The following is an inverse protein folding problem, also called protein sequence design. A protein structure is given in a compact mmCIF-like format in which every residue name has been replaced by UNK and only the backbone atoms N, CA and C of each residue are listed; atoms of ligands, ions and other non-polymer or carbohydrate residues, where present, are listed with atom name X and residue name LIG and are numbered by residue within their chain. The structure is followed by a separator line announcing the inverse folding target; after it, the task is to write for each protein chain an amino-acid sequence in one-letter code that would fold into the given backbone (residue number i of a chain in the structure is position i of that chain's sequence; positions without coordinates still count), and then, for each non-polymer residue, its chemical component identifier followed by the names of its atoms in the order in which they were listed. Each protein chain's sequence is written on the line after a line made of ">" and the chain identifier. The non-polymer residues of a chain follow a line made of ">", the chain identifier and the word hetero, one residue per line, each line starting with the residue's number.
data_IF_876953331028
#
_entry.id   IF_876953331028
#
_cell.length_a   1.000
_cell.length_b   1.000
_cell.length_c   1.000
_cell.angle_alpha   90.00
_cell.angle_beta   90.00
_cell.angle_gamma   90.00
#
_symmetry.space_group_name_H-M   'P 1'
#
loop_
_entity.id
_entity.type
_entity.pdbx_description
1 polymer ?
#
# COMPACT_ATOMS: atom_id res chain seq x y z
N UNK A 1 15.87 2.99 -17.96
CA UNK A 1 16.11 2.04 -17.32
C UNK A 1 14.80 1.85 -16.23
N UNK A 2 14.53 0.58 -15.78
CA UNK A 2 13.55 0.33 -14.82
C UNK A 2 13.92 0.30 -13.56
N UNK A 3 12.98 -0.29 -12.66
CA UNK A 3 12.87 0.09 -11.06
C UNK A 3 13.72 -1.70 -11.08
N UNK A 4 13.05 -2.69 -11.90
CA UNK A 4 13.44 -4.15 -11.75
C UNK A 4 14.51 -4.15 -12.45
N UNK A 5 15.01 -3.48 -13.65
CA UNK A 5 16.80 -3.68 -14.26
C UNK A 5 17.13 -2.95 -13.45
N UNK A 6 16.93 -1.76 -12.88
CA UNK A 6 17.91 -1.69 -11.52
C UNK A 6 18.52 -2.81 -10.28
N UNK A 7 17.23 -3.46 -9.80
CA UNK A 7 17.46 -4.80 -9.49
C UNK A 7 18.34 -5.83 -9.48
N UNK A 8 17.89 -5.81 -10.90
CA UNK A 8 18.41 -7.21 -11.42
C UNK A 8 20.00 -6.64 -11.96
N UNK A 9 20.71 -5.63 -12.41
CA UNK A 9 22.12 -4.74 -12.38
C UNK A 9 22.98 -4.70 -11.29
N UNK A 10 21.75 -4.04 -9.72
CA UNK A 10 22.63 -3.79 -8.57
C UNK A 10 22.68 -5.76 -8.07
N UNK A 11 22.14 -6.40 -8.52
CA UNK A 11 22.18 -8.14 -7.94
C UNK A 11 23.41 -9.21 -8.90
N UNK A 12 23.59 -8.36 -10.28
CA UNK A 12 24.83 -8.94 -11.03
C UNK A 12 26.14 -8.49 -10.87
N UNK A 13 26.32 -7.26 -9.84
CA UNK A 13 28.14 -7.08 -9.33
C UNK A 13 28.53 -8.22 -8.77
N UNK A 14 28.61 -9.52 -9.38
CA UNK A 14 29.85 -10.19 -8.56
C UNK A 14 29.99 -11.56 -9.56
N UNK A 15 30.04 -11.46 -10.69
CA UNK A 15 31.12 -12.16 -11.34
C UNK A 15 30.99 -11.71 -12.87
N UNK A 16 32.46 -11.66 -13.59
CA UNK A 16 32.69 -11.46 -14.50
C UNK A 16 34.54 -12.04 -14.57
N UNK A 17 34.12 -13.05 -15.59
CA UNK A 17 35.80 -13.50 -16.11
C UNK A 17 35.84 -12.42 -17.80
N UNK A 18 36.95 -11.93 -17.72
CA UNK A 18 37.24 -11.68 -18.68
C UNK A 18 37.68 -12.76 -19.86
N UNK A 19 37.36 -12.56 -21.61
CA UNK A 19 38.24 -12.88 -22.37
C UNK A 19 37.52 -12.48 -23.56
N UNK A 20 37.71 -11.11 -24.66
CA UNK A 20 38.51 -11.20 -25.39
C UNK A 20 38.45 -11.68 -26.88
N UNK A 21 38.15 -10.96 -28.03
CA UNK A 21 38.09 -11.28 -29.56
C UNK A 21 37.20 -11.53 -30.42
N UNK A 22 37.04 -10.34 -31.28
CA UNK A 22 36.24 -10.80 -32.35
C UNK A 22 37.05 -11.47 -33.72
N UNK A 23 36.39 -11.38 -34.68
CA UNK A 23 36.45 -10.72 -36.08
C UNK A 23 35.25 -10.64 -36.99
N UNK A 24 34.97 -9.38 -37.36
CA UNK A 24 34.61 -8.91 -38.47
C UNK A 24 33.24 -9.59 -39.49
N UNK A 25 32.34 -8.96 -39.33
CA UNK A 25 32.01 -8.99 -41.12
C UNK A 25 31.09 -7.49 -41.41
N UNK A 26 31.45 -7.02 -42.49
CA UNK A 26 31.14 -5.24 -42.88
C UNK A 26 29.59 -5.33 -44.03
N UNK A 27 29.64 -4.43 -44.01
CA UNK A 27 28.49 -3.64 -45.16
C UNK A 27 26.77 -3.67 -44.30
N UNK A 28 26.44 -2.58 -44.28
CA UNK A 28 25.82 -1.55 -45.39
C UNK A 28 25.19 -0.54 -43.89
N UNK A 29 25.73 0.81 -44.06
CA UNK A 29 25.02 1.92 -44.08
C UNK A 29 23.40 2.20 -43.79
N UNK A 30 22.43 2.41 -43.49
CA UNK A 30 21.47 2.61 -43.10
C UNK A 30 21.29 3.76 -42.31
N UNK A 31 21.44 4.70 -42.30
CA UNK A 31 20.94 5.93 -41.44
C UNK A 31 19.69 6.37 -40.40
N UNK A 32 20.02 5.13 -38.97
CA UNK A 32 18.62 5.38 -38.40
C UNK A 32 18.96 6.24 -38.15
N UNK A 33 17.57 7.15 -37.68
CA UNK A 33 17.96 8.29 -37.07
C UNK A 33 17.30 7.83 -35.11
N UNK A 34 18.83 7.78 -34.62
CA UNK A 34 18.86 7.09 -33.74
C UNK A 34 18.73 8.90 -32.88
N UNK A 35 17.38 9.17 -32.71
CA UNK A 35 16.82 9.98 -31.56
C UNK A 35 17.45 8.85 -30.16
N UNK A 36 18.37 9.09 -30.11
CA UNK A 36 19.08 9.29 -28.44
C UNK A 36 18.02 10.41 -27.38
N UNK A 37 17.20 9.80 -27.68
CA UNK A 37 16.35 10.31 -26.30
C UNK A 37 17.05 10.23 -24.84
N UNK A 38 18.04 11.49 -23.77
CA UNK A 38 18.52 11.09 -23.09
C UNK A 38 17.62 10.32 -22.03
N UNK A 39 18.73 9.35 -21.03
CA UNK A 39 17.62 9.24 -20.54
C UNK A 39 17.59 10.54 -19.26
N UNK A 40 15.89 10.22 -19.40
CA UNK A 40 14.93 11.67 -18.39
C UNK A 40 15.23 10.64 -17.03
N UNK A 41 14.72 12.00 -16.00
CA UNK A 41 14.86 10.80 -14.84
C UNK A 41 12.71 11.15 -14.75
N UNK A 42 12.72 9.86 -14.48
CA UNK A 42 11.12 9.66 -14.49
C UNK A 42 10.63 9.56 -12.88
N UNK A 43 9.27 10.34 -12.72
CA UNK A 43 8.65 10.70 -11.10
C UNK A 43 7.27 9.66 -11.40
N UNK A 44 6.77 9.17 -10.51
CA UNK A 44 5.59 8.49 -10.43
C UNK A 44 5.19 8.70 -8.91
N UNK A 45 3.89 7.90 -8.57
CA UNK A 45 3.38 8.36 -8.14
C UNK A 45 2.71 6.64 -7.49
N UNK A 46 2.93 6.22 -6.39
CA UNK A 46 1.55 5.19 -5.97
C UNK A 46 0.50 5.65 -6.05
N UNK A 47 -0.49 5.73 -5.89
CA UNK A 47 -1.72 6.51 -6.06
C UNK A 47 -2.73 5.48 -4.67
N UNK A 48 -3.22 5.91 -4.10
CA UNK A 48 -4.01 5.43 -3.26
C UNK A 48 -5.30 6.26 -2.94
N UNK A 49 -6.64 5.67 -2.41
CA UNK A 49 -7.87 6.58 -1.84
C UNK A 49 -7.38 7.28 -0.64
N UNK A 50 -7.71 8.48 -0.84
CA UNK A 50 -7.37 9.39 0.41
C UNK A 50 -8.68 9.69 1.37
N UNK A 51 -8.90 8.69 2.18
CA UNK A 51 -10.41 8.77 3.05
C UNK A 51 -10.55 9.87 3.81
N UNK A 52 -11.65 10.70 3.60
CA UNK A 52 -12.44 11.54 4.66
C UNK A 52 -13.10 11.25 5.59
N UNK A 53 -13.92 12.68 6.95
CA UNK A 53 -14.29 12.13 7.81
C UNK A 53 -15.96 11.72 6.96
N UNK A 54 -16.55 10.90 8.07
CA UNK A 54 -18.24 10.64 7.49
C UNK A 54 -19.09 11.87 7.43
N UNK A 55 -20.09 11.63 6.58
CA UNK A 55 -21.33 12.74 5.83
C UNK A 55 -22.26 12.36 5.59
N UNK A 56 -23.25 12.95 5.95
CA UNK A 56 -24.71 12.28 5.91
C UNK A 56 -24.92 12.54 3.85
N UNK A 57 -25.30 11.23 3.98
CA UNK A 57 -25.82 11.77 2.39
C UNK A 57 -26.84 11.39 1.65
N UNK A 58 -27.81 12.36 2.96
CA UNK A 58 -29.06 12.72 2.34
C UNK A 58 -29.54 13.94 3.66
N UNK A 59 -29.23 15.12 3.35
CA UNK A 59 -29.27 16.78 4.12
C UNK A 59 -30.77 16.52 4.21
N UNK A 60 -31.41 16.03 3.75
CA UNK A 60 -33.33 16.90 4.03
C UNK A 60 -32.92 15.31 5.58
N UNK A 61 -32.63 14.30 5.53
CA UNK A 61 -32.53 13.51 6.42
C UNK A 61 -31.21 14.20 7.27
N UNK A 62 -30.69 14.54 7.73
CA UNK A 62 -29.47 15.43 8.29
C UNK A 62 -30.28 16.01 9.83
N UNK A 63 -31.52 17.31 9.29
CA UNK A 63 -31.85 17.88 10.07
C UNK A 63 -32.22 17.28 11.22
N UNK A 64 -32.63 15.79 11.44
CA UNK A 64 -33.44 15.25 12.42
C UNK A 64 -31.44 14.32 13.14
N UNK A 65 -30.38 14.56 12.75
CA UNK A 65 -29.24 13.68 13.35
C UNK A 65 -28.48 14.68 13.85
N UNK A 66 -28.22 14.49 14.98
CA UNK A 66 -26.84 14.85 15.73
C UNK A 66 -25.57 14.16 15.54
N UNK A 67 -24.48 14.20 15.00
CA UNK A 67 -22.75 13.58 15.81
C UNK A 67 -22.72 14.12 16.36
N UNK A 68 -23.00 13.44 17.55
CA UNK A 68 -22.25 13.67 18.86
C UNK A 68 -20.73 13.30 19.29
N UNK A 69 -20.22 12.29 18.39
CA UNK A 69 -18.90 11.83 18.80
C UNK A 69 -18.42 11.11 17.36
N UNK A 70 -16.90 11.21 17.28
CA UNK A 70 -16.19 10.77 16.05
C UNK A 70 -14.61 10.30 17.05
N UNK A 71 -14.82 9.00 17.35
CA UNK A 71 -13.54 8.14 17.47
C UNK A 71 -13.05 7.57 16.36
N UNK A 72 -11.71 8.07 15.62
CA UNK A 72 -10.95 8.00 14.65
C UNK A 72 -10.04 6.67 15.29
N UNK A 73 -9.58 5.87 14.58
CA UNK A 73 -8.92 4.72 14.89
C UNK A 73 -7.99 4.20 13.91
N UNK A 74 -6.29 4.20 13.84
CA UNK A 74 -5.63 3.89 13.14
C UNK A 74 -4.81 3.42 13.41
N UNK A 75 -4.38 2.32 12.55
CA UNK A 75 -3.79 1.33 12.49
C UNK A 75 -2.48 0.92 11.79
N UNK A 76 -1.84 1.92 11.84
CA UNK A 76 -0.47 1.78 11.00
C UNK A 76 0.14 0.72 10.82
N UNK A 77 0.04 0.06 9.29
CA UNK A 77 1.07 -1.12 8.81
C UNK A 77 1.86 -1.04 8.14
N UNK A 78 2.81 -1.77 7.84
CA UNK A 78 4.10 -1.91 6.83
C UNK A 78 3.35 -1.01 5.69
N UNK A 79 3.38 -1.23 5.03
CA UNK A 79 2.78 -0.85 3.25
C UNK A 79 1.00 0.07 3.44
N UNK A 80 0.12 -0.27 4.39
CA UNK A 80 -1.14 0.67 4.55
C UNK A 80 -1.07 1.06 5.98
N UNK A 81 -2.94 1.57 6.12
CA UNK A 81 -3.35 1.85 6.84
C UNK A 81 -5.15 0.82 7.12
N UNK A 82 -5.12 0.51 8.52
CA UNK A 82 -6.97 -0.23 8.88
C UNK A 82 -7.46 1.25 9.96
N UNK A 83 -8.31 1.82 9.30
CA UNK A 83 -8.68 2.86 10.38
C UNK A 83 -10.41 2.32 10.37
N UNK A 84 -10.86 2.69 11.62
CA UNK A 84 -11.97 2.62 12.35
C UNK A 84 -12.43 3.69 12.51
N UNK A 85 -13.66 3.91 11.97
CA UNK A 85 -14.43 5.49 12.65
C UNK A 85 -15.39 5.21 13.63
N UNK A 86 -15.70 5.41 14.51
CA UNK A 86 -16.72 5.62 15.31
C UNK A 86 -17.01 6.49 15.47
N UNK A 87 -18.55 6.50 15.11
CA UNK A 87 -20.13 7.52 15.42
C UNK A 87 -20.62 7.77 15.92
N UNK A 88 -21.38 8.48 16.98
CA UNK A 88 -22.24 8.23 18.02
C UNK A 88 -23.08 9.38 17.09
N UNK A 89 -23.99 8.73 16.90
CA UNK A 89 -25.25 9.48 16.22
C UNK A 89 -26.67 9.56 17.09
N UNK A 90 -26.76 11.02 17.29
CA UNK A 90 -28.28 10.98 18.08
C UNK A 90 -29.56 11.06 16.67
N UNK A 91 -30.44 10.35 16.77
CA UNK A 91 -31.57 10.78 16.11
C UNK A 91 -32.84 11.20 16.93
N UNK A 92 -33.61 12.07 16.34
CA UNK A 92 -34.47 12.27 16.73
C UNK A 92 -35.94 12.13 16.68
N UNK A 93 -36.69 12.27 16.95
CA UNK A 93 -38.38 11.74 16.21
C UNK A 93 -38.32 12.87 15.35
N UNK A 94 -38.53 11.94 13.80
CA UNK A 94 -39.59 12.52 12.74
C UNK A 94 -38.92 12.76 11.44
N UNK A 95 -37.46 12.02 11.32
CA UNK A 95 -36.81 11.02 10.12
C UNK A 95 -38.25 10.70 9.05
N UNK A 96 -38.21 11.24 7.58
CA UNK A 96 -38.99 10.23 7.10
C UNK A 96 -37.63 9.21 6.25
N UNK A 97 -38.54 7.54 6.06
CA UNK A 97 -37.88 7.00 5.99
C UNK A 97 -37.30 5.78 6.77
N UNK A 98 -36.87 4.94 6.21
CA UNK A 98 -36.19 3.52 7.16
C UNK A 98 -35.06 3.59 7.63
N UNK A 99 -34.34 3.87 6.86
CA UNK A 99 -32.68 4.15 6.99
C UNK A 99 -32.19 5.37 6.60
N UNK A 100 -31.18 5.77 7.38
CA UNK A 100 -30.18 7.28 7.10
C UNK A 100 -29.07 6.51 6.36
N UNK A 101 -28.73 7.04 5.23
CA UNK A 101 -27.21 6.79 4.38
C UNK A 101 -26.50 7.97 5.42
N UNK A 102 -25.04 6.86 5.83
CA UNK A 102 -23.76 8.02 6.26
C UNK A 102 -22.93 7.41 5.28
N UNK A 103 -22.45 8.13 4.63
CA UNK A 103 -20.48 7.90 3.56
C UNK A 103 -19.54 8.75 4.18
N UNK A 104 -18.51 7.70 4.11
CA UNK A 104 -17.06 7.92 3.80
C UNK A 104 -16.77 8.47 2.79
N UNK A 105 -16.29 9.31 2.29
CA UNK A 105 -15.74 10.49 1.03
C UNK A 105 -14.39 9.67 0.76
N UNK A 106 -14.33 9.44 -0.04
CA UNK A 106 -12.60 9.13 -1.05
C UNK A 106 -12.37 9.67 -1.91
N UNK A 107 -11.11 10.75 -1.92
CA UNK A 107 -10.69 11.46 -3.25
C UNK A 107 -9.68 10.39 -3.88
N UNK A 108 -9.91 10.00 -4.67
CA UNK A 108 -9.25 8.90 -5.63
C UNK A 108 -9.28 9.11 -6.82
N UNK A 109 -8.54 9.71 -7.81
CA UNK A 109 -7.98 9.75 -9.54
C UNK A 109 -7.00 9.45 -10.32
N UNK A 110 -6.52 7.84 -10.21
CA UNK A 110 -6.12 7.43 -10.94
C UNK A 110 -5.83 7.79 -12.15
N UNK A 111 -4.91 7.74 -13.23
CA UNK A 111 -4.64 7.81 -14.26
C UNK A 111 -5.64 6.86 -14.99
N UNK A 112 -6.28 7.35 -16.08
CA UNK A 112 -6.99 6.63 -17.13
C UNK A 112 -5.92 4.95 -17.93
N UNK A 113 -6.74 4.05 -17.92
CA UNK A 113 -6.26 2.79 -18.59
C UNK A 113 -5.02 3.42 -20.02
N UNK A 114 -6.00 4.15 -20.64
CA UNK A 114 -4.45 4.44 -21.80
C UNK A 114 -3.68 5.18 -21.56
N UNK A 115 -3.62 6.48 -20.78
CA UNK A 115 -2.19 7.11 -20.02
C UNK A 115 -1.20 6.57 -19.27
N UNK A 116 -2.35 5.37 -18.53
CA UNK A 116 -1.33 4.28 -17.72
C UNK A 116 -0.38 3.54 -18.87
N UNK A 117 -0.75 2.97 -19.78
CA UNK A 117 -0.18 2.21 -20.28
C UNK A 117 0.99 2.52 -20.90
N UNK A 118 0.70 4.02 -21.32
CA UNK A 118 1.50 4.85 -21.98
C UNK A 118 2.83 5.34 -21.72
N UNK A 119 2.25 5.22 -20.19
CA UNK A 119 3.67 5.63 -19.18
C UNK A 119 5.09 4.56 -19.44
N UNK A 120 6.13 5.09 -19.69
CA UNK A 120 7.45 4.42 -19.07
C UNK A 120 7.24 3.08 -18.23
N UNK A 121 6.46 3.99 -17.04
CA UNK A 121 6.85 3.02 -15.77
C UNK A 121 5.08 3.37 -15.40
N UNK A 122 4.56 2.77 -15.86
CA UNK A 122 2.89 2.08 -15.45
C UNK A 122 2.69 1.50 -13.91
N UNK A 123 1.72 2.50 -13.77
CA UNK A 123 1.32 1.96 -11.89
C UNK A 123 0.44 1.26 -11.60
N UNK A 124 0.28 0.38 -10.88
CA UNK A 124 -1.08 -0.31 -10.34
C UNK A 124 -2.15 0.63 -10.37
N UNK A 125 -3.18 0.36 -11.01
CA UNK A 125 -4.31 1.42 -10.97
C UNK A 125 -5.35 0.43 -10.61
N UNK A 126 -5.86 0.40 -9.88
CA UNK A 126 -6.95 -0.63 -8.94
C UNK A 126 -8.40 0.35 -9.22
N UNK A 127 -9.44 -0.30 -9.48
CA UNK A 127 -10.94 -0.08 -9.50
C UNK A 127 -11.43 0.68 -7.99
N UNK A 128 -11.88 1.71 -7.68
CA UNK A 128 -11.98 2.01 -5.97
C UNK A 128 -12.59 0.91 -5.24
N UNK A 129 -13.54 0.07 -5.92
CA UNK A 129 -14.23 -0.89 -5.21
C UNK A 129 -13.17 -1.97 -4.68
N UNK A 130 -11.77 -2.15 -5.20
CA UNK A 130 -10.40 -2.86 -5.01
C UNK A 130 -9.64 -2.48 -4.35
N UNK A 131 -9.39 -0.98 -4.59
CA UNK A 131 -8.40 0.03 -3.83
C UNK A 131 -8.60 0.32 -2.10
N UNK A 132 -10.05 0.12 -1.53
CA UNK A 132 -10.20 -0.39 -0.41
C UNK A 132 -10.60 -1.23 -0.20
N UNK A 133 -9.69 -1.52 0.86
CA UNK A 133 -9.75 -2.93 1.65
C UNK A 133 -10.44 -3.49 2.66
N UNK A 134 -10.53 -4.34 2.44
CA UNK A 134 -12.03 -5.22 4.30
C UNK A 134 -12.79 -4.19 4.46
N UNK A 135 -13.95 -3.62 3.65
CA UNK A 135 -14.67 -2.19 4.31
C UNK A 135 -15.76 -3.24 4.70
N UNK A 136 -16.28 -2.74 5.86
CA UNK A 136 -17.04 -3.26 6.74
C UNK A 136 -17.93 -2.09 7.43
N UNK A 137 -19.15 -2.10 7.60
CA UNK A 137 -19.65 -0.63 8.67
C UNK A 137 -20.59 -2.00 9.75
N UNK A 138 -20.99 -1.56 10.51
CA UNK A 138 -21.78 -1.90 11.82
C UNK A 138 -22.70 -0.76 12.14
N UNK A 139 -23.96 -0.55 13.20
CA UNK A 139 -24.25 -0.59 13.85
C UNK A 139 -24.86 -0.98 15.38
N UNK A 140 -24.45 -0.26 16.07
CA UNK A 140 -24.61 -1.18 17.43
C UNK A 140 -24.21 -2.41 17.65
N UNK A 141 -22.95 -2.59 17.00
CA UNK A 141 -22.15 -3.68 17.34
C UNK A 141 -22.62 -4.77 16.15
N UNK A 142 -24.10 -4.64 15.31
CA UNK A 142 -24.38 -5.58 14.29
C UNK A 142 -24.12 -4.70 12.84
N UNK A 143 -23.69 -6.00 12.24
CA UNK A 143 -23.08 -5.42 10.71
C UNK A 143 -24.55 -5.33 9.86
N UNK A 144 -24.03 -4.27 9.16
CA UNK A 144 -25.17 -3.18 8.47
C UNK A 144 -24.91 -3.35 7.15
N UNK A 145 -26.19 -2.99 5.88
CA UNK A 145 -25.72 -2.96 4.81
C UNK A 145 -24.87 -1.80 5.00
N UNK A 146 -24.17 -2.05 3.90
CA UNK A 146 -22.50 -1.04 3.21
C UNK A 146 -22.24 -1.43 1.76
N UNK A 147 -21.91 -0.71 1.06
CA UNK A 147 -21.47 -0.49 -0.31
C UNK A 147 -20.71 0.49 -0.61
N UNK A 148 -19.64 0.17 -0.87
CA UNK A 148 -18.56 1.12 -1.92
C UNK A 148 -18.94 1.10 -3.17
N UNK A 149 -19.38 3.16 -3.51
CA UNK A 149 -20.30 3.28 -4.60
C UNK A 149 -19.26 4.50 -5.50
N UNK A 150 -19.72 4.84 -6.45
CA UNK A 150 -19.27 5.73 -7.42
C UNK A 150 -20.42 6.66 -7.99
N UNK A 151 -19.96 8.15 -8.13
CA UNK A 151 -21.36 8.97 -8.23
C UNK A 151 -20.86 9.97 -7.47
N UNK A 152 -21.02 11.03 -8.18
CA UNK A 152 -21.40 12.32 -7.25
C UNK A 152 -22.44 12.45 -5.89
N UNK A 153 -22.43 13.00 -5.25
CA UNK A 153 -23.07 13.46 -3.89
C UNK A 153 -24.44 13.82 -4.30
N UNK A 154 -25.73 13.34 -4.04
CA UNK A 154 -27.17 13.89 -4.99
C UNK A 154 -27.48 15.68 -4.53
N UNK A 155 -26.65 16.05 -3.59
CA UNK A 155 -26.89 16.95 -3.21
C UNK A 155 -25.47 17.94 -3.12
N UNK A 156 -24.61 17.68 -3.84
CA UNK A 156 -23.47 18.39 -4.05
C UNK A 156 -23.46 19.90 -4.00
N UNK A 157 -23.87 20.08 -4.93
CA UNK A 157 -24.20 21.90 -4.93
C UNK A 157 -24.65 22.90 -3.53
N UNK A 158 -25.46 22.24 -2.33
CA UNK A 158 -25.64 22.47 -1.67
C UNK A 158 -24.27 23.27 -0.97
N UNK A 159 -24.32 24.12 -0.21
CA UNK A 159 -23.50 25.08 0.33
C UNK A 159 -22.77 24.20 1.28
N UNK A 160 -23.43 23.52 2.16
CA UNK A 160 -22.78 22.18 3.50
C UNK A 160 -22.01 21.25 2.59
N UNK A 161 -22.23 20.97 1.60
CA UNK A 161 -21.10 19.87 0.83
C UNK A 161 -20.31 20.10 0.37
N UNK A 162 -20.07 21.84 0.21
CA UNK A 162 -18.94 22.16 -0.54
C UNK A 162 -17.48 21.37 -0.37
N UNK A 163 -17.12 21.18 1.16
CA UNK A 163 -15.68 20.18 1.55
C UNK A 163 -15.91 18.83 0.58
N UNK A 164 -16.80 18.44 0.34
CA UNK A 164 -16.85 17.47 -0.24
C UNK A 164 -17.61 17.33 -2.53
N UNK A 165 -17.96 18.78 -2.43
CA UNK A 165 -18.87 18.52 -4.37
C UNK A 165 -17.90 18.14 -5.30
N UNK A 166 -16.56 17.76 -4.59
CA UNK A 166 -15.80 17.43 -5.81
C UNK A 166 -15.42 15.78 -5.69
N UNK A 167 -16.09 15.15 -4.98
CA UNK A 167 -15.93 13.93 -4.93
C UNK A 167 -16.92 12.91 -5.17
N UNK A 168 -16.03 11.73 -5.65
CA UNK A 168 -17.11 11.10 -6.78
C UNK A 168 -16.80 9.23 -6.39
N UNK A 169 -16.19 9.22 -4.80
CA UNK A 169 -15.85 7.74 -4.85
C UNK A 169 -16.35 7.52 -3.01
N UNK A 170 -17.18 6.65 -2.52
CA UNK A 170 -18.30 6.81 -1.23
C UNK A 170 -17.82 5.24 -0.83
N UNK A 171 -17.53 5.05 1.08
CA UNK A 171 -18.71 3.76 1.38
C UNK A 171 -19.29 4.46 2.15
N UNK A 172 -20.85 3.85 1.93
CA UNK A 172 -22.32 4.23 2.30
C UNK A 172 -22.62 2.93 3.18
N UNK A 173 -23.27 3.67 4.50
CA UNK A 173 -23.71 2.57 5.59
C UNK A 173 -25.21 3.17 5.53
N UNK A 174 -26.07 2.36 6.05
CA UNK A 174 -27.77 2.36 6.01
C UNK A 174 -27.52 2.20 7.79
N UNK A 175 -28.19 3.44 8.55
CA UNK A 175 -28.39 3.66 9.87
C UNK A 175 -29.80 3.28 9.63
N UNK A 176 -30.15 2.71 10.98
CA UNK A 176 -31.42 2.54 11.07
C UNK A 176 -31.95 3.55 11.75
N UNK A 177 -33.17 3.98 10.65
CA UNK A 177 -33.98 5.59 11.71
C UNK A 177 -34.87 5.19 12.43
N UNK A 178 -34.49 4.64 13.71
CA UNK A 178 -35.01 5.07 14.95
C UNK A 178 -34.39 5.88 16.11
N UNK A 179 -35.47 6.37 16.83
CA UNK A 179 -35.22 7.62 18.01
C UNK A 179 -34.06 6.87 18.78
N UNK A 180 -33.30 7.27 19.18
CA UNK A 180 -32.22 7.28 20.32
C UNK A 180 -30.38 7.54 19.69
N UNK A 181 -29.46 7.01 20.42
CA UNK A 181 -28.44 7.42 20.34
C UNK A 181 -28.01 5.76 19.16
N UNK A 182 -27.36 5.78 18.10
CA UNK A 182 -26.73 4.64 17.37
C UNK A 182 -25.06 4.77 17.46
N UNK A 183 -24.46 3.85 17.31
CA UNK A 183 -23.37 3.87 17.20
C UNK A 183 -23.04 3.09 15.92
N UNK A 184 -22.71 4.05 14.92
CA UNK A 184 -22.17 3.71 13.56
C UNK A 184 -20.72 3.12 13.10
N UNK A 185 -20.29 2.48 12.97
CA UNK A 185 -18.66 2.01 13.05
C UNK A 185 -17.95 2.19 11.34
N UNK A 186 -17.44 2.52 10.88
CA UNK A 186 -16.88 1.80 9.90
C UNK A 186 -15.60 1.51 10.25
N UNK A 187 -15.05 0.58 9.17
CA UNK A 187 -13.91 -0.22 9.25
C UNK A 187 -13.58 -0.33 8.11
N UNK A 188 -11.91 -0.40 7.32
CA UNK A 188 -11.53 -0.39 6.05
C UNK A 188 -10.25 -0.26 5.88
N UNK A 189 -9.22 -0.51 5.56
CA UNK A 189 -8.05 -0.38 4.79
C UNK A 189 -7.56 0.07 3.50
N UNK A 190 -6.42 1.25 3.30
CA UNK A 190 -5.91 1.68 2.14
C UNK A 190 -4.36 1.39 2.46
N UNK A 191 -3.76 1.42 1.09
CA UNK A 191 -2.34 1.85 1.00
C UNK A 191 -2.01 3.20 1.02
N UNK A 192 -0.62 3.18 1.76
CA UNK A 192 0.00 4.22 1.48
C UNK A 192 0.52 5.11 -0.11
N UNK A 193 -0.13 6.48 -0.13
CA UNK A 193 0.62 6.95 -1.05
C UNK A 193 2.32 7.39 -0.63
N UNK A 194 2.50 7.37 -1.64
CA UNK A 194 4.06 7.07 -2.06
C UNK A 194 4.81 7.46 -3.49
N UNK A 195 5.67 8.43 -3.28
CA UNK A 195 6.36 9.30 -4.82
C UNK A 195 7.59 8.27 -5.10
N UNK A 196 7.97 7.99 -6.12
CA UNK A 196 8.97 7.06 -6.77
C UNK A 196 9.97 7.99 -7.77
N UNK A 197 11.11 7.85 -6.97
CA UNK A 197 11.96 8.59 -8.48
C UNK A 197 12.82 7.71 -8.84
N UNK A 198 13.12 7.78 -10.38
CA UNK A 198 13.53 6.77 -10.77
C UNK A 198 15.05 7.80 -11.78
N UNK A 199 16.29 7.78 -11.28
CA UNK A 199 17.52 7.96 -12.13
C UNK A 199 17.81 7.06 -12.65
N UNK A 200 17.48 7.08 -14.45
CA UNK A 200 17.66 5.56 -15.01
C UNK A 200 19.34 5.36 -15.02
N UNK A 201 20.15 4.16 -14.15
CA UNK A 201 21.31 3.68 -14.26
C UNK A 201 22.17 4.33 -12.85
N UNK A 202 21.84 4.96 -12.32
CA UNK A 202 22.16 5.67 -11.17
C UNK A 202 21.36 5.22 -9.33
N UNK A 203 19.88 5.37 -9.56
CA UNK A 203 19.32 5.05 -8.59
C UNK A 203 17.66 5.27 -8.65
N UNK A 204 16.97 4.30 -7.50
CA UNK A 204 15.79 4.34 -7.32
C UNK A 204 15.62 4.95 -5.82
N UNK A 205 14.75 6.29 -5.91
CA UNK A 205 13.98 7.02 -4.64
C UNK A 205 12.71 6.33 -4.11
N UNK A 206 12.13 5.76 -3.00
CA UNK A 206 11.10 5.70 -2.88
C UNK A 206 10.86 6.68 -1.71
N UNK A 207 10.07 7.72 -1.42
CA UNK A 207 9.54 8.44 -0.65
C UNK A 207 9.24 7.45 0.27
N UNK A 208 8.77 8.72 1.23
CA UNK A 208 7.96 8.30 2.44
C UNK A 208 6.77 8.18 2.34
N UNK A 209 6.31 6.88 2.92
CA UNK A 209 4.56 6.81 3.01
C UNK A 209 3.48 7.79 3.21
N UNK A 210 2.61 7.88 2.54
CA UNK A 210 1.82 8.72 3.31
C UNK A 210 0.58 8.48 3.57
N UNK A 211 -0.50 8.77 4.50
CA UNK A 211 -1.87 8.42 4.86
C UNK A 211 -2.32 10.17 4.60
N UNK A 212 -2.90 10.54 3.77
CA UNK A 212 -4.18 11.92 3.89
C UNK A 212 -5.20 11.28 4.41
N UNK A 213 -5.92 12.46 5.30
CA UNK A 213 -7.16 11.81 6.13
C UNK A 213 -7.65 13.45 5.59
N UNK A 214 -8.80 13.42 4.83
CA UNK A 214 -9.69 14.56 4.49
C UNK A 214 -10.55 15.02 6.02
N UNK A 215 -10.34 16.32 6.34
CA UNK A 215 -11.16 16.71 7.97
C UNK A 215 -12.10 17.43 7.58
N UNK A 216 -12.26 18.22 6.41
CA UNK A 216 -12.89 19.08 6.67
C UNK A 216 -14.65 18.30 6.31
N UNK A 217 -14.86 17.23 5.18
CA UNK A 217 -16.39 16.85 5.57
C UNK A 217 -16.67 16.54 7.12
N UNK A 218 -16.54 17.10 7.62
CA UNK A 218 -17.23 17.23 8.89
C UNK A 218 -17.79 18.21 9.10
N UNK A 219 -17.44 19.53 8.66
CA UNK A 219 -18.46 20.76 8.26
C UNK A 219 -19.63 20.78 7.53
N UNK A 220 -19.51 19.08 6.98
CA UNK A 220 -21.37 19.02 6.56
C UNK A 220 -22.06 18.45 7.45
N UNK A 221 -22.17 18.16 8.80
CA UNK A 221 -22.82 18.06 9.76
C UNK A 221 -23.41 19.62 10.29
N UNK A 222 -24.74 19.79 10.21
CA UNK A 222 -25.65 20.91 10.66
C UNK A 222 -25.61 21.06 12.41
N UNK A 223 -25.67 19.62 13.16
CA UNK A 223 -26.21 19.31 14.35
C UNK A 223 -25.08 19.41 15.57
N UNK A 224 -24.68 20.66 15.47
CA UNK A 224 -23.32 21.31 16.33
C UNK A 224 -21.99 20.29 16.31
N UNK A 225 -20.68 20.62 16.63
CA UNK A 225 -19.34 19.91 17.13
C UNK A 225 -19.56 18.93 18.25
N UNK A 226 -19.10 18.01 17.02
CA UNK A 226 -18.78 16.16 17.62
C UNK A 226 -17.64 16.82 18.45
N UNK A 227 -17.45 15.74 19.61
CA UNK A 227 -16.10 15.63 20.41
C UNK A 227 -15.44 14.74 18.86
N UNK A 228 -14.48 15.21 18.49
CA UNK A 228 -13.73 14.48 17.27
C UNK A 228 -11.87 14.23 18.04
N UNK A 229 -11.85 12.34 18.36
CA UNK A 229 -10.56 12.37 18.66
C UNK A 229 -10.29 11.22 17.69
N UNK A 230 -8.67 11.38 17.70
CA UNK A 230 -7.69 10.46 16.89
C UNK A 230 -7.24 9.58 17.97
N UNK A 231 -6.72 8.47 17.52
CA UNK A 231 -6.31 7.57 18.14
C UNK A 231 -4.96 6.18 16.98
N UNK A 232 -4.27 7.08 17.27
CA UNK A 232 -3.07 6.31 16.13
C UNK A 232 -2.20 5.07 16.60
N UNK A 233 -2.06 4.48 16.51
CA UNK A 233 -1.39 2.74 16.98
C UNK A 233 -0.65 2.25 16.20
N UNK A 234 0.43 2.40 15.81
CA UNK A 234 1.54 0.84 14.95
C UNK A 234 1.43 -0.35 15.52
N UNK A 235 0.95 -0.93 14.41
CA UNK A 235 0.69 -2.63 14.42
C UNK A 235 2.10 -3.44 14.03
N UNK A 236 2.81 -3.53 13.05
CA UNK A 236 4.05 -3.66 12.34
C UNK A 236 4.93 -2.91 12.97
N UNK A 237 4.95 -2.03 12.96
CA UNK A 237 6.21 -0.81 13.07
C UNK A 237 6.62 -0.12 14.34
N UNK A 238 7.77 0.37 14.50
CA UNK A 238 8.23 1.23 15.64
C UNK A 238 7.43 2.48 15.66
N UNK A 239 6.65 3.01 17.04
CA UNK A 239 5.99 3.58 17.42
C UNK A 239 6.91 5.00 17.28
N UNK A 240 8.11 5.13 17.24
CA UNK A 240 8.91 6.63 16.81
C UNK A 240 9.29 6.55 15.49
N UNK A 241 8.24 5.77 14.62
CA UNK A 241 8.69 6.40 13.16
C UNK A 241 7.69 6.89 12.42
N UNK A 242 6.88 8.02 12.97
CA UNK A 242 5.67 8.18 12.53
C UNK A 242 5.34 10.11 12.83
N UNK A 243 5.79 10.48 11.76
CA UNK A 243 5.61 12.03 11.83
C UNK A 243 4.21 12.74 11.43
N UNK A 244 3.74 13.46 12.33
CA UNK A 244 2.37 14.07 11.93
C UNK A 244 2.65 15.42 11.35
N UNK A 245 2.56 15.54 9.81
CA UNK A 245 2.59 16.86 9.64
C UNK A 245 1.31 17.57 10.43
N UNK A 246 1.83 19.55 10.69
CA UNK A 246 1.21 20.18 11.73
C UNK A 246 -0.10 20.49 11.24
N UNK A 247 -1.28 19.49 11.40
CA UNK A 247 -2.68 19.46 11.47
C UNK A 247 -3.44 19.28 12.81
N UNK A 248 -2.58 19.76 13.85
CA UNK A 248 -3.01 20.08 15.16
C UNK A 248 -2.47 20.56 16.22
N UNK A 249 -3.18 21.14 16.94
CA UNK A 249 -2.10 22.15 18.08
C UNK A 249 -1.10 20.70 18.88
N UNK A 250 0.14 20.74 18.58
CA UNK A 250 1.45 20.15 19.09
C UNK A 250 1.33 19.74 20.47
N UNK A 251 0.89 20.60 21.14
CA UNK A 251 0.43 20.55 22.41
C UNK A 251 -0.64 19.59 23.23
N UNK A 252 -1.60 19.29 22.30
CA UNK A 252 -2.53 18.89 21.89
C UNK A 252 -2.52 17.17 22.31
N UNK A 253 -1.12 16.82 21.39
CA UNK A 253 -1.22 15.25 21.01
C UNK A 253 -0.06 14.85 22.68
N UNK A 254 -0.65 13.57 22.88
CA UNK A 254 -0.72 13.08 24.19
C UNK A 254 0.20 11.95 23.22
N UNK A 255 1.19 11.13 23.62
CA UNK A 255 2.40 10.09 23.13
C UNK A 255 2.27 9.12 24.18
N UNK A 256 2.05 7.90 24.30
CA UNK A 256 2.61 6.65 25.47
C UNK A 256 3.94 6.18 24.43
N UNK A 257 4.55 5.32 25.78
CA UNK A 257 5.72 4.82 25.70
C UNK A 257 5.61 3.54 24.13
N UNK A 258 4.29 2.83 24.16
CA UNK A 258 3.84 2.09 23.15
C UNK A 258 3.71 3.86 21.88
N UNK A 259 3.83 4.39 21.92
CA UNK A 259 4.01 5.85 21.04
C UNK A 259 2.68 5.34 20.16
N UNK A 260 2.00 5.66 20.56
CA UNK A 260 -0.34 6.07 20.79
C UNK A 260 0.19 7.21 20.76
N UNK A 261 -0.44 7.80 20.04
CA UNK A 261 -0.68 8.94 19.21
C UNK A 261 -2.26 9.32 19.88
N UNK A 262 -2.71 10.43 20.60
CA UNK A 262 -3.96 10.76 21.14
C UNK A 262 -3.94 12.06 21.20
N UNK A 263 -5.05 13.18 20.20
CA UNK A 263 -5.24 13.97 20.17
C UNK A 263 -6.71 14.30 19.61
N UNK A 264 -7.03 15.74 19.65
CA UNK A 264 -8.53 15.80 19.41
C UNK A 264 -8.38 17.04 17.48
N UNK A 265 -8.99 15.96 17.03
CA UNK A 265 -9.29 16.85 15.37
C UNK A 265 -9.59 18.22 15.69
N UNK A 266 -10.47 18.41 16.60
CA UNK A 266 -10.97 19.99 16.36
C UNK A 266 -10.38 21.04 17.57
N UNK A 267 -10.06 22.27 17.44
CA UNK A 267 -9.08 23.12 17.49
C UNK A 267 -10.97 23.75 18.55
N UNK A 268 -11.01 25.14 19.36
CA UNK A 268 -12.03 25.37 20.30
C UNK A 268 -12.85 25.64 19.89
N UNK A 269 -12.90 26.22 18.50
CA UNK A 269 -14.10 26.86 17.49
C UNK A 269 -14.73 25.66 16.85
N UNK A 270 -14.23 24.66 17.38
CA UNK A 270 -14.81 23.41 16.60
C UNK A 270 -14.58 23.00 15.22
N UNK A 271 -13.87 23.47 14.87
CA UNK A 271 -13.62 23.18 13.21
C UNK A 271 -11.91 22.55 13.19
N UNK A 272 -11.76 21.54 12.38
CA UNK A 272 -10.56 20.77 12.17
C UNK A 272 -9.40 21.95 12.30
N UNK A 273 -8.29 21.78 12.42
CA UNK A 273 -6.87 22.98 12.58
C UNK A 273 -6.55 23.08 11.10
N UNK A 274 -6.91 21.86 9.90
CA UNK A 274 -6.20 22.24 8.73
C UNK A 274 -7.46 21.09 7.88
N UNK A 275 -7.78 21.30 6.62
CA UNK A 275 -8.91 20.62 5.66
C UNK A 275 -8.38 19.18 5.50
N UNK A 276 -6.84 19.00 5.60
CA UNK A 276 -6.64 17.58 5.75
C UNK A 276 -5.21 17.12 7.13
N UNK A 277 -5.34 16.26 7.26
CA UNK A 277 -4.54 15.87 8.52
C UNK A 277 -3.17 14.79 7.23
N UNK A 278 -1.88 14.91 7.46
CA UNK A 278 -0.94 13.93 6.71
C UNK A 278 -0.14 13.09 8.37
N UNK A 279 -0.21 11.96 7.76
CA UNK A 279 0.64 10.88 8.80
C UNK A 279 1.71 10.21 7.84
N UNK A 280 3.07 10.10 8.46
CA UNK A 280 3.92 9.61 7.38
C UNK A 280 4.95 8.56 8.56
N UNK A 281 4.06 7.50 8.22
CA UNK A 281 4.42 5.93 9.28
C UNK A 281 5.60 5.85 9.31
N UNK A 282 6.22 6.09 8.91
CA UNK A 282 7.42 4.77 8.19
C UNK A 282 8.87 5.62 7.47
N UNK A 283 9.71 5.34 6.95
CA UNK A 283 10.88 5.83 6.33
C UNK A 283 10.70 5.75 4.70
N UNK A 284 11.33 6.62 3.71
CA UNK A 284 12.00 6.33 2.56
C UNK A 284 12.36 5.44 2.41
N UNK A 285 13.36 5.22 1.62
CA UNK A 285 14.70 4.33 0.91
C UNK A 285 15.33 4.46 -0.32
N UNK A 286 16.14 4.52 -0.44
CA UNK A 286 17.02 4.58 -1.61
C UNK A 286 17.95 3.47 -2.36
N UNK A 287 18.13 2.78 -3.45
CA UNK A 287 18.55 1.97 -3.65
C UNK A 287 19.62 2.42 -4.94
N UNK A 288 20.68 2.58 -4.64
CA UNK A 288 21.78 2.69 -5.59
C UNK A 288 22.28 1.77 -6.36
N UNK A 289 22.43 1.80 -7.89
CA UNK A 289 23.37 0.95 -8.94
C UNK A 289 23.87 0.10 -7.91
N UNK A 290 24.85 0.52 -7.08
CA UNK A 290 25.48 -0.88 -6.52
C UNK A 290 25.33 -1.18 -6.02
N UNK A 291 23.41 -1.56 -5.45
CA UNK A 291 22.86 -2.49 -4.82
C UNK A 291 22.99 -2.27 -3.08
N UNK A 292 23.67 -0.98 -2.57
CA UNK A 292 23.70 -0.77 -1.09
C UNK A 292 21.80 0.51 -1.50
N UNK A 293 21.38 -0.01 -0.39
CA UNK A 293 20.26 0.36 0.15
C UNK A 293 20.64 1.48 1.71
N UNK A 294 19.99 2.49 1.33
CA UNK A 294 19.71 3.51 2.86
C UNK A 294 18.14 3.51 3.32
N UNK A 295 18.40 3.02 4.45
CA UNK A 295 16.99 3.21 5.16
C UNK A 295 17.29 3.83 6.56
N UNK A 296 16.49 4.42 6.87
CA UNK A 296 16.72 5.76 8.16
C UNK A 296 17.73 6.28 7.87
N UNK A 297 18.61 6.32 6.91
CA UNK A 297 20.06 7.05 6.92
C UNK A 297 21.20 5.47 7.31
N UNK A 298 20.65 4.48 7.39
CA UNK A 298 21.34 3.38 7.69
C UNK A 298 21.63 3.11 6.40
N UNK A 299 22.99 2.33 5.97
CA UNK A 299 23.10 1.88 4.70
C UNK A 299 23.79 0.37 4.82
N UNK A 300 23.15 -0.55 4.03
CA UNK A 300 23.33 -2.06 4.08
C UNK A 300 23.12 -1.90 2.19
N UNK A 301 23.15 -4.07 2.15
CA UNK A 301 23.27 -4.19 1.04
C UNK A 301 22.42 -5.29 0.54
N UNK A 302 21.79 -4.98 -0.79
CA UNK A 302 20.95 -5.95 -1.08
C UNK A 302 21.99 -7.71 -1.34
N UNK A 303 21.75 -8.24 -0.96
CA UNK A 303 22.28 -9.88 -0.64
C UNK A 303 21.69 -10.82 -1.33
N UNK A 304 22.47 -11.85 -2.17
CA UNK A 304 22.00 -12.81 -3.13
C UNK A 304 22.98 -14.21 -2.49
N UNK A 305 23.64 -13.56 -1.17
CA UNK A 305 24.30 -14.55 -0.25
C UNK A 305 23.59 -15.57 0.38
N UNK A 306 22.25 -15.84 -0.11
CA UNK A 306 22.10 -16.96 0.78
C UNK A 306 21.76 -18.30 0.19
N UNK A 307 21.36 -18.96 1.05
CA UNK A 307 20.79 -20.55 0.63
C UNK A 307 19.27 -20.41 0.81
N UNK A 308 18.01 -20.62 0.02
CA UNK A 308 17.04 -20.72 0.44
C UNK A 308 16.28 -21.82 -0.39
N UNK A 309 15.57 -22.47 0.42
CA UNK A 309 14.05 -23.87 0.25
C UNK A 309 12.98 -22.79 0.94
N UNK A 310 12.26 -23.78 0.04
CA UNK A 310 10.36 -23.59 0.05
C UNK A 310 9.53 -24.62 0.69
N UNK A 311 8.53 -24.93 1.05
CA UNK A 311 7.94 -26.04 1.53
C UNK A 311 7.29 -26.46 0.67
N UNK A 312 6.78 -26.02 -0.35
CA UNK A 312 6.62 -26.25 -1.97
C UNK A 312 6.70 -25.63 -3.01
N UNK A 313 6.90 -25.77 -4.00
CA UNK A 313 7.21 -25.16 -5.20
C UNK A 313 6.49 -25.68 -6.55
N UNK A 314 5.92 -24.88 -7.23
CA UNK A 314 5.09 -25.34 -8.49
C UNK A 314 6.17 -25.93 -9.59
N UNK A 315 5.95 -26.91 -10.58
CA UNK A 315 6.96 -27.14 -11.72
C UNK A 315 7.22 -26.25 -12.29
N UNK A 316 6.32 -25.37 -13.02
CA UNK A 316 6.73 -24.22 -14.26
C UNK A 316 5.63 -22.93 -13.88
N UNK A 317 6.17 -22.11 -14.38
CA UNK A 317 5.56 -20.64 -14.38
C UNK A 317 4.44 -20.88 -15.58
N UNK A 318 4.04 -19.51 -15.98
CA UNK A 318 2.81 -19.67 -17.08
C UNK A 318 3.40 -19.09 -18.34
N UNK A 319 4.36 -19.13 -18.12
CA UNK A 319 5.75 -18.93 -19.44
C UNK A 319 6.51 -20.35 -19.67
N UNK A 320 6.08 -21.61 -18.40
CA UNK A 320 7.23 -22.66 -18.46
C UNK A 320 8.57 -22.98 -18.27
N UNK A 321 8.48 -21.95 -17.28
CA UNK A 321 9.94 -21.82 -16.84
C UNK A 321 10.13 -22.61 -15.69
N UNK A 322 11.15 -23.18 -14.61
CA UNK A 322 10.96 -23.37 -13.53
C UNK A 322 10.97 -22.71 -12.58
N UNK A 323 9.59 -22.97 -11.69
CA UNK A 323 9.17 -22.02 -10.38
C UNK A 323 10.16 -22.32 -9.19
N UNK A 324 12.36 -22.50 -9.37
CA UNK A 324 12.91 -22.32 -8.32
C UNK A 324 12.89 -21.34 -7.06
N UNK A 325 12.84 -21.80 -5.79
CA UNK A 325 12.77 -20.57 -5.10
C UNK A 325 14.53 -19.59 -5.30
N UNK A 326 15.36 -20.32 -5.76
CA UNK A 326 16.40 -19.70 -6.27
C UNK A 326 16.26 -18.59 -7.23
N UNK A 327 15.64 -18.27 -8.29
CA UNK A 327 14.85 -17.50 -9.08
C UNK A 327 14.92 -16.01 -8.24
N UNK A 328 14.02 -15.88 -6.87
CA UNK A 328 14.13 -14.69 -6.08
C UNK A 328 15.45 -13.69 -5.91
N UNK A 329 16.58 -14.61 -6.34
CA UNK A 329 17.60 -14.03 -5.79
C UNK A 329 18.35 -13.10 -7.43
N UNK A 330 17.53 -13.27 -8.04
CA UNK A 330 18.54 -12.44 -9.31
C UNK A 330 17.16 -11.46 -10.15
N UNK A 331 16.13 -11.94 -9.81
CA UNK A 331 14.69 -11.02 -10.52
C UNK A 331 14.34 -11.46 -11.65
N UNK A 332 15.21 -12.81 -12.09
CA UNK A 332 15.23 -13.68 -13.56
C UNK A 332 14.18 -15.14 -13.23
N UNK A 333 12.88 -14.98 -13.40
CA UNK A 333 12.10 -15.77 -13.03
C UNK A 333 11.27 -15.72 -12.06
N UNK A 334 10.73 -16.58 -11.20
CA UNK A 334 9.80 -16.43 -10.03
C UNK A 334 9.32 -17.97 -9.40
N UNK A 335 9.43 -17.49 -8.05
CA UNK A 335 8.89 -18.81 -7.34
C UNK A 335 7.01 -18.82 -7.14
N UNK A 336 7.08 -20.10 -7.70
CA UNK A 336 5.46 -20.30 -6.70
C UNK A 336 5.36 -21.19 -5.96
N UNK A 337 4.64 -21.28 -5.17
CA UNK A 337 3.82 -22.51 -4.27
C UNK A 337 3.16 -23.60 -4.91
N UNK A 338 3.44 -25.19 -4.70
CA UNK A 338 3.03 -26.01 -5.33
C UNK A 338 1.88 -26.60 -4.68
N UNK A 339 1.05 -25.86 -4.03
CA UNK A 339 0.22 -26.98 -2.78
C UNK A 339 -0.88 -26.73 -3.61
N UNK A 340 -2.35 -27.35 -3.24
CA UNK A 340 -3.19 -26.97 -4.29
C UNK A 340 -4.57 -25.79 -3.19
N UNK A 341 -4.53 -24.74 -3.87
CA UNK A 341 -5.07 -23.92 -3.29
C UNK A 341 -4.62 -22.69 -3.65
N UNK A 342 -4.78 -21.36 -2.51
CA UNK A 342 -3.94 -19.69 -2.71
C UNK A 342 -2.35 -19.83 -2.09
N UNK A 343 -2.07 -20.63 -1.87
CA UNK A 343 -0.87 -20.94 -1.17
C UNK A 343 -0.44 -20.56 0.46
N UNK A 344 -2.18 -20.02 1.24
CA UNK A 344 -1.68 -19.78 2.33
C UNK A 344 -1.12 -20.52 3.61
N UNK A 345 -0.10 -20.15 3.89
CA UNK A 345 0.81 -21.05 4.95
C UNK A 345 2.02 -21.63 4.47
N UNK A 346 2.21 -21.37 3.31
CA UNK A 346 3.49 -21.97 2.59
C UNK A 346 4.44 -20.91 3.03
N UNK A 347 5.83 -21.22 2.99
CA UNK A 347 6.43 -20.73 3.60
C UNK A 347 8.02 -20.71 3.24
N UNK A 348 8.61 -19.43 2.82
CA UNK A 348 10.37 -19.43 2.72
C UNK A 348 11.21 -19.47 3.64
N UNK A 349 12.42 -20.15 3.31
CA UNK A 349 13.57 -20.39 4.48
C UNK A 349 14.67 -19.87 3.78
N UNK A 350 15.28 -19.02 4.25
CA UNK A 350 16.33 -18.02 3.85
C UNK A 350 17.72 -18.21 5.34
N UNK A 351 18.26 -18.90 4.40
CA UNK A 351 19.83 -19.31 4.96
C UNK A 351 21.41 -17.69 4.57
N UNK A 352 21.56 -17.63 5.43
CA UNK A 352 22.37 -16.19 5.21
C UNK A 352 23.83 -16.86 5.46
N UNK A 353 24.45 -16.65 3.99
CA UNK A 353 26.18 -16.93 4.25
C UNK A 353 26.61 -15.65 5.04
N UNK A 354 26.28 -14.69 4.88
CA UNK A 354 26.96 -13.52 5.79
C UNK A 354 25.89 -12.91 6.72
N UNK A 355 26.03 -13.69 7.78
CA UNK A 355 24.93 -13.02 8.84
C UNK A 355 24.87 -11.70 9.43
N UNK A 356 24.27 -10.94 9.59
CA UNK A 356 24.97 -9.78 9.98
C UNK A 356 23.58 -8.95 9.99
N UNK A 357 22.93 -7.40 10.50
CA UNK A 357 21.89 -6.86 10.99
C UNK A 357 21.17 -6.62 9.82
N UNK A 358 20.27 -7.03 9.94
CA UNK A 358 18.87 -6.92 8.87
C UNK A 358 18.14 -5.50 8.94
N UNK A 359 18.23 -4.67 8.03
CA UNK A 359 17.67 -3.64 7.51
C UNK A 359 16.34 -3.53 7.23
N UNK A 360 16.20 -4.66 6.26
CA UNK A 360 14.80 -4.76 5.76
C UNK A 360 14.69 -6.24 4.63
N UNK A 361 13.60 -6.69 4.28
CA UNK A 361 13.75 -7.21 2.91
C UNK A 361 12.91 -6.91 2.05
N UNK A 362 13.72 -6.74 0.74
CA UNK A 362 12.82 -6.58 -0.14
C UNK A 362 12.11 -7.56 -0.84
N UNK A 363 10.22 -7.51 -1.06
CA UNK A 363 9.90 -8.41 -2.24
C UNK A 363 9.82 -7.78 -3.11
N UNK A 364 9.14 -8.54 -3.94
CA UNK A 364 8.54 -8.56 -5.29
C UNK A 364 7.16 -9.42 -5.02
N UNK A 365 6.02 -8.58 -5.03
CA UNK A 365 4.65 -9.83 -5.02
C UNK A 365 4.48 -10.00 -6.07
N UNK A 366 4.00 -11.19 -6.49
CA UNK A 366 3.13 -11.76 -7.95
C UNK A 366 3.90 -11.71 -8.92
N UNK A 367 3.59 -11.82 -10.45
CA UNK A 367 4.68 -11.77 -11.17
C UNK A 367 4.09 -10.18 -12.38
N UNK A 368 5.38 -9.47 -11.85
CA UNK A 368 5.40 -7.85 -12.31
C UNK A 368 5.07 -8.00 -13.61
N UNK A 369 4.18 -7.07 -14.81
CA UNK A 369 3.99 -6.83 -16.03
C UNK A 369 5.17 -6.34 -16.49
N UNK A 370 5.98 -5.33 -15.48
CA UNK A 370 6.60 -4.60 -16.16
C UNK A 370 8.59 -4.99 -16.68
N UNK A 371 8.99 -5.90 -15.50
CA UNK A 371 9.85 -6.62 -15.53
C UNK A 371 10.85 -7.63 -16.60
N UNK A 372 9.57 -7.75 -17.96
CA UNK A 372 10.43 -8.49 -19.22
C UNK A 372 9.86 -7.67 -20.14
N UNK A 373 9.71 -6.65 -20.16
CA UNK A 373 8.76 -5.93 -21.50
C UNK A 373 8.99 -6.35 -22.59
N UNK A 374 10.18 -6.66 -23.14
CA UNK A 374 10.32 -7.36 -24.70
C UNK A 374 9.60 -8.16 -25.11
N UNK A 375 9.51 -9.42 -23.69
CA UNK A 375 8.58 -10.37 -23.65
C UNK A 375 7.71 -10.51 -23.85
N UNK A 376 6.66 -9.62 -23.36
CA UNK A 376 5.26 -9.76 -23.08
C UNK A 376 4.65 -8.18 -23.25
N UNK A 377 4.40 -8.04 -24.31
CA UNK A 377 3.49 -6.71 -24.96
C UNK A 377 2.25 -6.28 -24.30
N UNK A 378 1.47 -7.54 -24.62
CA UNK A 378 0.18 -7.63 -23.82
C UNK A 378 -0.53 -7.59 -22.50
N UNK A 379 1.04 -7.66 -21.79
CA UNK A 379 0.93 -7.67 -20.21
C UNK A 379 1.32 -6.41 -20.18
N UNK A 380 1.90 -5.75 -20.97
CA UNK A 380 2.08 -4.22 -20.98
C UNK A 380 1.15 -3.79 -21.04
N UNK A 381 -0.04 -3.62 -22.22
CA UNK A 381 -1.05 -3.38 -22.90
C UNK A 381 -1.63 -2.99 -21.98
N UNK A 382 -1.94 -4.21 -21.00
CA UNK A 382 -3.00 -4.41 -19.85
C UNK A 382 -2.35 -4.70 -18.50
N UNK A 383 -1.14 -4.10 -17.99
CA UNK A 383 -0.68 -4.25 -16.75
C UNK A 383 -1.76 -4.43 -15.34
N UNK A 384 -2.95 -3.88 -15.39
CA UNK A 384 -3.54 -4.32 -14.46
C UNK A 384 -4.48 -5.66 -14.35
N UNK A 385 -4.48 -6.08 -15.46
CA UNK A 385 -4.95 -7.42 -15.80
C UNK A 385 -4.24 -8.27 -15.22
N UNK A 386 -2.57 -8.61 -16.22
CA UNK A 386 -2.20 -9.29 -16.22
C UNK A 386 -1.42 -9.93 -14.78
N UNK A 387 -1.29 -8.22 -13.85
CA UNK A 387 -0.95 -8.73 -12.79
C UNK A 387 -1.97 -9.13 -11.70
N UNK A 388 -2.95 -9.00 -12.06
CA UNK A 388 -4.24 -9.75 -11.12
C UNK A 388 -4.22 -11.19 -11.64
N UNK A 389 -4.28 -11.70 -12.72
CA UNK A 389 -4.34 -12.94 -12.94
C UNK A 389 -3.51 -14.09 -11.91
N UNK A 390 -2.90 -13.65 -11.19
CA UNK A 390 -2.25 -14.93 -10.35
C UNK A 390 -2.32 -14.18 -8.73
N UNK A 391 -2.20 -15.31 -7.68
CA UNK A 391 -1.92 -15.02 -6.09
C UNK A 391 -1.19 -14.41 -5.99
N UNK A 392 -1.18 -12.96 -4.89
CA UNK A 392 0.21 -12.52 -4.82
C UNK A 392 -0.31 -12.45 -2.89
N UNK A 393 0.62 -12.23 -2.25
CA UNK A 393 0.57 -12.12 -0.88
C UNK A 393 0.20 -10.75 -0.31
N UNK A 394 -0.91 -10.90 0.51
CA UNK A 394 -1.27 -9.67 0.93
C UNK A 394 -0.70 -9.51 2.42
N UNK A 395 -0.15 -10.47 3.14
CA UNK A 395 0.37 -10.65 4.42
C UNK A 395 1.21 -11.11 4.37
N UNK A 396 2.57 -11.56 5.36
CA UNK A 396 3.37 -12.52 5.51
C UNK A 396 3.69 -12.33 7.10
N UNK A 397 4.03 -13.37 7.72
CA UNK A 397 4.88 -13.41 8.95
C UNK A 397 6.41 -13.89 8.58
N UNK A 398 7.11 -13.17 9.19
CA UNK A 398 8.71 -13.02 9.05
C UNK A 398 9.39 -13.55 10.79
N UNK A 399 9.95 -14.77 10.71
CA UNK A 399 10.30 -15.50 11.54
C UNK A 399 12.22 -15.35 11.50
N UNK A 400 13.08 -14.55 12.21
CA UNK A 400 14.02 -14.07 12.50
C UNK A 400 14.73 -14.87 13.49
N UNK A 401 15.60 -16.06 13.16
CA UNK A 401 16.71 -16.52 13.90
C UNK A 401 15.84 -17.55 14.92
N UNK A 402 14.64 -18.06 14.26
CA UNK A 402 13.76 -18.69 15.04
C UNK A 402 13.34 -18.51 16.69
N UNK A 403 13.97 -16.83 16.68
CA UNK A 403 13.24 -16.50 17.90
C UNK A 403 12.49 -14.86 18.17
N UNK A 404 12.47 -14.10 16.81
CA UNK A 404 11.87 -13.01 16.71
C UNK A 404 10.86 -13.19 15.53
N UNK A 405 9.25 -12.90 16.51
CA UNK A 405 7.77 -12.97 14.85
C UNK A 405 7.80 -11.93 14.65
N UNK A 406 7.43 -11.36 13.24
CA UNK A 406 6.40 -9.97 13.23
C UNK A 406 5.80 -10.42 11.97
N UNK A 407 4.36 -9.61 12.45
CA UNK A 407 3.94 -10.03 10.83
C UNK A 407 4.10 -8.60 9.90
N UNK A 408 4.06 -8.88 8.83
CA UNK A 408 4.18 -7.13 8.08
C UNK A 408 3.01 -7.87 6.68
N UNK A 409 2.02 -6.48 6.85
CA UNK A 409 0.93 -5.91 5.05
C UNK A 409 2.13 -5.70 3.99
N UNK A 410 1.33 -6.54 2.90
CA UNK A 410 1.94 -5.81 1.65
C UNK A 410 0.98 -5.30 0.47
N UNK A 411 1.29 -4.55 -0.09
CA UNK A 411 0.25 -4.08 -1.22
C UNK A 411 0.05 -4.70 -2.26
N UNK A 412 -0.60 -4.49 -2.41
CA UNK A 412 -1.61 -5.27 -4.22
C UNK A 412 -0.75 -4.45 -5.25
N UNK A 413 0.64 -4.31 -4.79
CA UNK A 413 1.08 -3.41 -6.01
C UNK A 413 2.44 -4.12 -6.61
N UNK A 414 3.09 -4.48 -8.09
CA UNK A 414 4.06 -4.96 -8.48
C UNK A 414 5.45 -4.38 -8.46
N UNK A 415 5.27 -2.95 -7.95
CA UNK A 415 6.42 -1.92 -7.44
C UNK A 415 7.22 -2.86 -6.14
N UNK A 416 8.69 -3.58 -5.96
CA UNK A 416 9.13 -3.84 -4.69
C UNK A 416 9.23 -3.43 -3.81
N UNK A 417 8.41 -3.57 -2.46
CA UNK A 417 8.51 -3.45 -1.38
C UNK A 417 9.50 -4.15 -0.22
N UNK A 418 9.76 -3.01 0.79
CA UNK A 418 10.64 -3.61 1.88
C UNK A 418 10.21 -3.63 3.27
N UNK A 419 10.14 -5.05 3.77
CA UNK A 419 9.61 -5.35 5.30
C UNK A 419 10.53 -4.96 5.64
N UNK A 420 10.62 -4.09 6.82
CA UNK A 420 11.39 -3.99 7.91
C UNK A 420 11.10 -4.33 9.33
N UNK A 421 12.21 -4.99 10.22
CA UNK A 421 12.07 -5.88 11.24
C UNK A 421 12.08 -4.35 12.23
N UNK A 422 10.85 -4.37 13.07
CA UNK A 422 10.54 -3.28 13.94
C UNK A 422 11.80 -3.11 15.08
N UNK A 423 12.16 -4.10 15.95
CA UNK A 423 12.66 -4.12 17.12
C UNK A 423 14.03 -5.42 16.99
N UNK A 424 14.00 -5.70 15.85
CA UNK A 424 15.58 -6.50 15.72
C UNK A 424 16.44 -5.65 15.37
N UNK A 425 17.48 -5.73 16.14
CA UNK A 425 19.08 -5.46 15.64
C UNK A 425 19.98 -6.41 15.86
N UNK A 426 19.66 -7.88 16.45
CA UNK A 426 20.70 -8.92 16.88
C UNK A 426 21.05 -9.14 15.07
N UNK A 427 22.28 -9.83 14.71
CA UNK A 427 22.91 -10.45 13.53
C UNK A 427 21.57 -11.34 12.93
N UNK A 428 21.46 -11.51 12.07
CA UNK A 428 20.45 -12.59 11.39
C UNK A 428 20.98 -13.41 10.51
N UNK A 429 21.02 -14.66 11.24
CA UNK A 429 21.21 -16.05 10.24
C UNK A 429 20.01 -16.64 9.66
N UNK A 430 18.72 -16.86 9.97
CA UNK A 430 18.35 -17.26 9.14
C UNK A 430 16.41 -16.44 9.31
N UNK A 431 16.25 -16.46 8.25
CA UNK A 431 14.63 -15.63 7.79
C UNK A 431 13.52 -16.75 7.23
N UNK A 432 12.82 -16.59 8.37
CA UNK A 432 11.41 -17.50 7.52
C UNK A 432 10.12 -16.43 7.27
N UNK A 433 9.81 -16.83 6.27
CA UNK A 433 8.83 -15.96 5.55
C UNK A 433 7.85 -16.86 5.55
N UNK A 434 6.70 -16.74 6.20
CA UNK A 434 5.22 -17.85 5.64
C UNK A 434 4.01 -16.45 5.54
N UNK A 435 3.51 -17.22 3.99
CA UNK A 435 2.44 -16.27 3.80
C UNK A 435 1.01 -16.04 4.62
N UNK A 436 0.97 -15.68 5.14
CA UNK A 436 -0.46 -15.76 5.90
C UNK A 436 -1.71 -15.25 5.24
N UNK A 437 -1.65 -14.02 4.28
CA UNK A 437 -3.05 -13.71 3.36
C UNK A 437 -2.60 -13.90 1.96
N UNK A 438 -3.71 -13.65 1.38
CA UNK A 438 -3.11 -13.72 -0.24
C UNK A 438 -4.67 -12.82 -1.01
N UNK A 439 -4.04 -11.92 -2.02
CA UNK A 439 -4.63 -11.08 -2.57
C UNK A 439 -5.16 -12.04 -3.84
N UNK A 440 -6.65 -12.49 -3.61
CA UNK A 440 -6.52 -13.99 -5.02
C UNK A 440 -6.21 -13.38 -6.50
N UNK A 441 -5.73 -14.50 -7.09
CA UNK A 441 -5.10 -14.38 -8.69
C UNK A 441 -7.13 -14.44 -9.01
N UNK A 442 -7.46 -13.68 -10.39
CA UNK A 442 -8.39 -14.10 -11.52
C UNK A 442 -8.75 -14.95 -11.77
N UNK A 443 -7.12 -15.75 -12.60
CA UNK A 443 -6.74 -16.93 -13.46
C UNK A 443 -6.51 -17.98 -12.98
N UNK A 444 -5.37 -17.86 -11.93
CA UNK A 444 -5.12 -19.00 -11.37
C UNK A 444 -5.21 -18.84 -9.49
N UNK A 445 -5.67 -19.49 -8.79
CA UNK A 445 -5.13 -19.51 -7.22
C UNK A 445 -3.59 -19.85 -6.86
N UNK A 446 -2.28 -20.18 -7.50
CA UNK A 446 -1.00 -20.22 -7.40
C UNK A 446 -0.30 -18.65 -7.16
N UNK A 447 0.39 -18.63 -5.76
CA UNK A 447 0.63 -17.66 -5.42
C UNK A 447 2.44 -17.16 -5.39
N UNK A 448 2.93 -16.42 -6.30
CA UNK A 448 4.11 -15.83 -6.51
C UNK A 448 4.73 -14.91 -6.45
N UNK A 449 5.59 -15.15 -5.96
CA UNK A 449 7.00 -13.76 -5.84
C UNK A 449 7.86 -13.90 -7.17
N UNK A 450 8.09 -12.44 -7.45
CA UNK A 450 9.51 -12.04 -8.06
C UNK A 450 10.99 -12.32 -7.43
N UNK A 451 10.78 -11.53 -6.30
CA UNK A 451 12.01 -11.23 -6.03
C UNK A 451 11.89 -11.58 -4.45
N UNK A 452 13.04 -12.37 -3.88
CA UNK A 452 13.09 -11.67 -2.23
C UNK A 452 15.00 -11.85 -1.90
N UNK A 453 15.10 -10.52 -1.60
CA UNK A 453 16.19 -9.87 -0.90
C UNK A 453 16.31 -9.50 0.27
N UNK A 454 17.44 -10.06 1.22
CA UNK A 454 17.55 -9.85 2.37
C UNK A 454 18.68 -8.51 2.48
N UNK A 455 18.50 -7.18 2.92
CA UNK A 455 19.18 -5.85 3.50
C UNK A 455 20.10 -5.81 4.21
N UNK A 456 21.05 -6.37 4.57
CA UNK A 456 22.38 -6.92 5.35
C UNK A 456 23.29 -5.78 5.52
N UNK A 457 23.53 -5.33 6.46
CA UNK A 457 24.37 -4.16 6.76
C UNK A 457 25.88 -4.39 6.96
#
# INVERSE_FOLDING_TARGET
>A
MRLASLICVAGAVGCAPCMAAEPTHQEQAAVEKTRQDAPRDVAVQCIAPVPGLPVPMDLTQADGIRLNALDLTVSLKQHQTLLIYTCALDISKGIKGKTIPVGVPFRYSPPDEKTNAASPEPIRNLPFTKAVLDAVASVDDLKCDSSLTEGRHQQADAPTMAPVAGIAHWLVAQVPNKPGTHVLTFQFSVPYTQDISITPGEKVRMGEPRLTLLTSPLMTWTGGTPRAVVNVYSSEMTNQSVKLDPSADAKSIVTTPQGVYTWSLLGADGRPYAPSMVLTPGPGWTLDKDGHVTIRGEKGSLTDQYDITASSTLEKDPYGNPCSPDNLKHGQGYWAEGVSGDGQGETLEVKLKNPGRLLGIMLESGISPVTLPENDTEARRHPNIAYSMFGRPKSVQVILNGEYTFDATLRDDWTPQIVIPPYYKAPVHTIRIRIDSIYPGTGTADTYLGVLKPIVR
#
